data_IF_825779482844
#
_entry.id   IF_825779482844
#
_cell.length_a   1.000
_cell.length_b   1.000
_cell.length_c   1.000
_cell.angle_alpha   90.00
_cell.angle_beta   90.00
_cell.angle_gamma   90.00
#
_symmetry.space_group_name_H-M   'P 1'
#
loop_
_entity.id
_entity.type
_entity.pdbx_description
1 polymer ?
#
# COMPACT_ATOMS: atom_id res chain seq x y z
N UNK A 1 67.52 -22.86 -49.09
CA UNK A 1 67.45 -23.54 -50.52
C UNK A 1 69.16 -22.93 -51.47
N UNK A 2 69.98 -23.81 -51.59
CA UNK A 2 71.09 -23.91 -52.15
C UNK A 2 71.05 -23.42 -53.43
N UNK A 3 72.75 -22.29 -53.89
CA UNK A 3 72.76 -22.31 -54.78
C UNK A 3 74.45 -21.71 -55.35
N UNK A 4 74.92 -22.25 -56.33
CA UNK A 4 76.33 -22.42 -56.59
C UNK A 4 76.79 -22.04 -57.52
N UNK A 5 77.35 -20.78 -57.78
CA UNK A 5 78.20 -19.60 -59.11
C UNK A 5 79.48 -20.13 -59.47
N UNK A 6 80.17 -20.63 -61.02
CA UNK A 6 81.13 -20.19 -61.14
C UNK A 6 81.32 -19.72 -62.53
N UNK A 7 82.48 -18.94 -63.01
CA UNK A 7 82.96 -18.65 -64.18
C UNK A 7 84.08 -17.85 -64.51
N UNK A 8 85.83 -18.18 -64.90
CA UNK A 8 86.10 -18.16 -65.39
C UNK A 8 86.72 -16.47 -66.10
N UNK A 9 88.15 -16.70 -65.96
CA UNK A 9 89.40 -15.18 -66.54
C UNK A 9 89.53 -14.99 -67.80
N UNK A 10 89.71 -13.56 -68.15
CA UNK A 10 91.29 -13.51 -68.37
C UNK A 10 91.59 -12.14 -68.71
N UNK A 11 93.14 -12.18 -68.08
CA UNK A 11 94.18 -11.59 -68.88
C UNK A 11 94.08 -10.02 -69.07
N UNK A 12 95.16 -9.07 -68.93
CA UNK A 12 96.64 -9.41 -68.43
C UNK A 12 97.39 -7.49 -68.70
N UNK A 13 98.23 -7.29 -67.60
CA UNK A 13 99.62 -6.43 -67.75
C UNK A 13 99.38 -4.99 -67.81
N UNK A 14 100.25 -4.14 -67.82
CA UNK A 14 101.14 -3.80 -66.55
C UNK A 14 101.76 -2.44 -66.26
N UNK A 15 102.23 -2.43 -65.07
CA UNK A 15 103.06 -0.98 -65.11
C UNK A 15 102.89 0.27 -65.03
N UNK A 16 103.82 1.15 -64.38
CA UNK A 16 104.65 1.32 -63.08
C UNK A 16 104.96 3.06 -63.38
N UNK A 17 104.95 3.29 -61.98
CA UNK A 17 105.73 4.32 -62.15
C UNK A 17 105.32 6.00 -61.13
N UNK A 18 106.08 6.60 -60.15
CA UNK A 18 107.01 6.27 -59.09
C UNK A 18 107.06 7.50 -57.82
N UNK A 19 108.22 6.98 -56.94
CA UNK A 19 108.75 8.19 -55.91
C UNK A 19 108.19 9.01 -55.15
N UNK A 20 108.53 9.24 -54.17
CA UNK A 20 109.47 9.23 -53.47
C UNK A 20 109.23 9.40 -51.51
N UNK A 21 110.08 9.75 -50.54
CA UNK A 21 111.54 9.88 -50.41
C UNK A 21 111.69 9.56 -48.57
N UNK A 22 112.89 9.37 -47.98
CA UNK A 22 113.19 8.40 -47.33
C UNK A 22 114.22 9.10 -45.72
N UNK A 23 114.75 7.65 -45.43
CA UNK A 23 116.17 8.49 -44.42
C UNK A 23 115.60 7.50 -42.81
N UNK A 24 116.71 6.52 -42.21
CA UNK A 24 117.83 6.49 -43.11
C UNK A 24 118.10 4.69 -42.31
N UNK A 25 118.81 3.95 -42.61
CA UNK A 25 119.93 3.15 -42.14
C UNK A 25 119.96 2.40 -40.86
N UNK A 26 120.05 1.27 -40.67
CA UNK A 26 121.02 0.17 -41.17
C UNK A 26 121.63 -0.92 -40.47
N UNK A 27 121.48 -2.19 -40.58
CA UNK A 27 120.56 -3.65 -40.93
C UNK A 27 120.15 -4.11 -39.39
N UNK A 28 120.15 -5.53 -39.22
CA UNK A 28 120.15 -7.02 -39.95
C UNK A 28 119.27 -7.79 -39.11
N UNK A 29 119.41 -8.92 -39.14
CA UNK A 29 119.32 -10.03 -40.49
C UNK A 29 118.26 -10.30 -41.25
N UNK A 30 118.46 -11.70 -41.57
CA UNK A 30 117.06 -12.09 -42.36
C UNK A 30 116.96 -13.57 -42.14
N UNK A 31 115.84 -14.48 -42.11
CA UNK A 31 115.49 -15.85 -42.49
C UNK A 31 114.26 -15.24 -43.20
N UNK A 32 113.57 -16.49 -43.83
CA UNK A 32 112.02 -15.83 -44.63
C UNK A 32 111.21 -17.73 -44.69
N UNK A 33 110.00 -17.21 -44.97
CA UNK A 33 109.20 -18.38 -44.72
C UNK A 33 107.83 -17.44 -45.45
N UNK A 34 106.71 -18.71 -46.61
CA UNK A 34 106.19 -18.05 -47.73
C UNK A 34 104.91 -18.12 -46.93
N UNK A 35 103.68 -16.96 -47.37
CA UNK A 35 102.67 -17.33 -47.13
C UNK A 35 101.58 -17.95 -48.78
N UNK A 36 100.73 -18.21 -48.37
CA UNK A 36 100.09 -19.13 -49.63
C UNK A 36 98.48 -17.86 -50.19
N UNK A 37 98.59 -17.65 -51.23
CA UNK A 37 98.22 -16.62 -52.23
C UNK A 37 96.50 -16.91 -52.68
N UNK A 38 95.67 -17.05 -51.80
CA UNK A 38 94.56 -16.73 -51.94
C UNK A 38 93.41 -16.42 -50.44
N UNK A 39 93.29 -15.08 -50.04
CA UNK A 39 92.14 -14.51 -48.89
C UNK A 39 91.48 -14.02 -49.26
N UNK A 40 89.69 -14.11 -49.12
CA UNK A 40 89.15 -13.35 -49.57
C UNK A 40 88.10 -13.18 -47.94
N UNK A 41 86.94 -12.04 -47.37
CA UNK A 41 86.14 -11.70 -46.53
C UNK A 41 84.70 -11.68 -46.86
N UNK A 42 84.01 -12.26 -45.81
CA UNK A 42 82.51 -12.03 -45.82
C UNK A 42 82.28 -11.53 -44.43
N UNK A 43 81.94 -9.82 -44.70
CA UNK A 43 81.37 -9.32 -44.29
C UNK A 43 79.74 -8.71 -44.33
N UNK A 44 78.67 -8.98 -43.69
CA UNK A 44 77.09 -8.62 -43.63
C UNK A 44 76.16 -8.97 -42.59
N UNK A 45 75.41 -8.24 -42.39
CA UNK A 45 74.45 -8.31 -41.23
C UNK A 45 73.44 -8.86 -41.78
N UNK A 46 73.05 -9.51 -40.45
CA UNK A 46 71.86 -10.67 -40.88
C UNK A 46 71.08 -10.20 -39.27
N UNK A 47 69.76 -10.99 -39.72
CA UNK A 47 69.00 -10.92 -38.33
C UNK A 47 68.78 -11.76 -37.34
N UNK A 48 68.93 -11.74 -35.84
CA UNK A 48 69.70 -12.83 -35.16
C UNK A 48 68.50 -13.89 -34.54
N UNK A 49 67.93 -14.70 -35.75
CA UNK A 49 66.88 -15.53 -36.28
C UNK A 49 67.45 -16.53 -37.19
N UNK A 50 68.57 -15.89 -37.96
CA UNK A 50 68.87 -16.78 -38.94
C UNK A 50 70.51 -16.94 -39.29
N UNK A 51 70.34 -18.43 -39.55
CA UNK A 51 71.36 -19.25 -39.52
C UNK A 51 72.41 -19.11 -40.91
N UNK A 52 73.87 -18.98 -41.14
CA UNK A 52 74.56 -19.25 -42.30
C UNK A 52 75.64 -20.34 -42.29
N UNK A 53 75.22 -21.25 -43.51
CA UNK A 53 76.21 -22.52 -43.72
C UNK A 53 77.60 -21.94 -45.00
N UNK A 54 78.54 -21.57 -44.59
CA UNK A 54 79.74 -20.95 -45.38
C UNK A 54 80.83 -22.33 -45.53
N UNK A 55 81.16 -22.54 -46.89
CA UNK A 55 81.53 -23.71 -46.83
C UNK A 55 80.83 -25.06 -46.32
N UNK A 56 81.34 -25.55 -44.92
CA UNK A 56 80.56 -26.84 -43.71
C UNK A 56 80.73 -26.18 -42.53
N UNK A 57 80.86 -24.78 -41.93
CA UNK A 57 80.87 -24.25 -40.85
C UNK A 57 79.34 -23.06 -40.81
N UNK A 58 78.69 -23.58 -40.00
CA UNK A 58 77.40 -23.10 -39.23
C UNK A 58 77.55 -21.59 -38.53
N UNK A 59 77.46 -20.24 -38.96
CA UNK A 59 77.77 -18.72 -38.02
C UNK A 59 76.38 -18.69 -37.91
N UNK A 60 76.25 -17.94 -36.72
CA UNK A 60 74.57 -18.23 -35.70
C UNK A 60 75.26 -16.78 -35.39
N UNK A 61 74.14 -15.91 -33.99
CA UNK A 61 74.20 -14.98 -33.07
C UNK A 61 75.20 -15.61 -31.89
N UNK A 62 75.93 -16.61 -31.63
CA UNK A 62 76.97 -17.29 -30.26
C UNK A 62 78.38 -17.60 -31.36
N UNK A 63 78.18 -17.46 -32.57
CA UNK A 63 79.50 -17.60 -33.51
C UNK A 63 79.17 -16.86 -35.24
N UNK A 64 79.22 -15.45 -34.52
CA UNK A 64 79.64 -14.55 -36.13
C UNK A 64 80.47 -14.68 -36.59
N UNK A 65 81.88 -15.18 -36.11
CA UNK A 65 83.32 -14.57 -37.29
C UNK A 65 84.05 -16.25 -36.86
N UNK A 66 84.44 -16.41 -37.71
CA UNK A 66 85.51 -17.76 -38.02
C UNK A 66 86.04 -17.66 -39.82
N UNK A 67 87.63 -18.53 -39.60
CA UNK A 67 87.85 -18.59 -40.66
C UNK A 67 87.66 -19.84 -41.73
N UNK A 68 86.85 -19.92 -42.69
CA UNK A 68 86.46 -21.00 -43.31
C UNK A 68 87.78 -21.55 -44.50
N UNK A 69 88.66 -22.55 -44.74
CA UNK A 69 89.16 -22.92 -45.19
C UNK A 69 88.47 -23.64 -46.45
N UNK A 70 88.46 -23.29 -47.83
CA UNK A 70 88.09 -24.37 -48.94
C UNK A 70 89.70 -24.57 -50.14
N UNK A 71 89.50 -26.16 -49.54
CA UNK A 71 90.67 -26.71 -49.91
C UNK A 71 90.64 -27.02 -51.89
N UNK A 72 91.54 -26.59 -52.11
CA UNK A 72 92.09 -26.61 -53.77
C UNK A 72 90.89 -25.67 -54.40
N UNK A 73 90.56 -24.47 -54.30
CA UNK A 73 89.22 -23.65 -54.79
C UNK A 73 90.13 -22.77 -55.56
N UNK A 74 91.20 -22.50 -55.33
CA UNK A 74 91.66 -21.80 -56.31
C UNK A 74 92.22 -21.95 -57.99
N UNK A 75 92.72 -21.14 -58.90
CA UNK A 75 92.38 -21.43 -60.24
C UNK A 75 93.98 -22.50 -60.33
N UNK A 76 94.49 -22.49 -59.32
CA UNK A 76 96.28 -22.97 -59.32
C UNK A 76 95.88 -24.08 -58.90
N UNK A 77 95.13 -24.85 -58.11
CA UNK A 77 94.57 -25.88 -56.85
C UNK A 77 94.76 -25.34 -55.67
N UNK A 78 95.07 -24.23 -55.14
CA UNK A 78 95.83 -23.55 -53.72
C UNK A 78 94.36 -23.57 -53.01
N UNK A 79 94.46 -23.74 -52.01
CA UNK A 79 93.27 -23.52 -50.50
C UNK A 79 92.86 -22.23 -50.76
N UNK A 80 92.02 -21.64 -51.13
CA UNK A 80 91.41 -20.49 -51.05
C UNK A 80 90.87 -20.28 -48.86
N UNK A 81 91.68 -18.97 -48.42
CA UNK A 81 90.93 -18.59 -46.90
C UNK A 81 90.41 -17.91 -46.94
N UNK A 82 88.63 -18.39 -46.50
CA UNK A 82 87.79 -17.16 -46.35
C UNK A 82 87.49 -16.48 -45.03
N UNK A 83 87.87 -15.65 -44.41
CA UNK A 83 87.49 -14.92 -43.09
C UNK A 83 86.24 -14.40 -43.40
N UNK A 84 85.30 -15.04 -42.26
CA UNK A 84 83.44 -14.80 -42.16
C UNK A 84 83.50 -13.53 -41.01
N UNK A 85 83.27 -12.75 -40.71
CA UNK A 85 82.76 -11.71 -39.50
C UNK A 85 81.49 -11.37 -39.70
N UNK A 86 80.19 -11.83 -39.30
CA UNK A 86 79.21 -11.33 -39.89
C UNK A 86 78.11 -10.33 -38.35
N UNK A 87 77.04 -9.47 -38.34
CA UNK A 87 76.57 -9.33 -37.76
C UNK A 87 75.44 -9.35 -37.51
N UNK A 88 74.94 -9.73 -36.07
CA UNK A 88 73.48 -10.26 -36.31
C UNK A 88 72.76 -9.02 -35.22
N UNK A 89 71.97 -8.85 -35.78
CA UNK A 89 71.19 -7.51 -35.61
C UNK A 89 69.70 -8.39 -34.68
N UNK A 90 69.33 -7.93 -33.64
CA UNK A 90 68.19 -7.95 -33.17
C UNK A 90 66.81 -7.45 -33.86
N UNK A 91 65.44 -8.08 -33.60
CA UNK A 91 64.12 -7.39 -33.92
C UNK A 91 63.94 -6.06 -32.90
N UNK A 92 63.41 -5.24 -33.53
CA UNK A 92 62.77 -3.93 -33.01
C UNK A 92 61.35 -4.25 -32.02
N UNK A 93 61.34 -3.83 -30.77
CA UNK A 93 60.34 -4.22 -30.01
C UNK A 93 59.48 -3.46 -30.05
N UNK A 94 58.27 -3.14 -30.20
CA UNK A 94 57.38 -2.02 -30.37
C UNK A 94 56.19 -2.38 -29.43
N UNK A 95 55.14 -1.89 -28.79
CA UNK A 95 53.97 -2.02 -28.05
C UNK A 95 52.67 -1.12 -28.52
N UNK A 96 51.57 -1.55 -28.99
CA UNK A 96 50.65 -1.15 -29.43
C UNK A 96 49.20 -1.27 -28.03
N UNK A 97 49.10 -0.17 -27.30
CA UNK A 97 48.10 0.21 -26.59
C UNK A 97 46.83 0.91 -26.75
N UNK A 98 45.67 0.49 -26.62
CA UNK A 98 44.73 1.37 -26.86
C UNK A 98 43.28 1.37 -26.37
N UNK A 99 42.53 2.06 -26.08
CA UNK A 99 41.24 1.71 -25.61
C UNK A 99 40.19 2.05 -26.43
N UNK A 100 39.74 0.87 -26.40
CA UNK A 100 38.45 0.76 -27.39
C UNK A 100 36.98 0.45 -26.63
N UNK A 101 35.96 0.84 -27.69
CA UNK A 101 34.49 0.46 -27.20
C UNK A 101 34.58 -1.00 -27.38
N UNK A 102 33.66 -2.09 -26.63
CA UNK A 102 32.90 -3.28 -27.01
C UNK A 102 32.60 -3.47 -28.56
N UNK A 103 32.80 -4.21 -29.11
CA UNK A 103 32.87 -4.56 -30.28
C UNK A 103 33.55 -3.33 -31.56
N UNK A 104 34.36 -2.64 -31.01
CA UNK A 104 35.80 -2.30 -31.83
C UNK A 104 36.40 -3.95 -32.50
N UNK A 105 36.94 -3.60 -33.69
CA UNK A 105 37.99 -4.24 -34.27
C UNK A 105 38.85 -3.46 -34.99
N UNK A 106 40.27 -3.65 -34.56
CA UNK A 106 41.55 -3.21 -34.86
C UNK A 106 42.30 -4.40 -35.88
N UNK A 107 43.01 -4.14 -37.28
CA UNK A 107 43.36 -5.15 -37.76
C UNK A 107 45.01 -4.31 -37.85
N UNK A 108 45.70 -5.46 -37.56
CA UNK A 108 47.49 -5.26 -37.14
C UNK A 108 47.69 -6.24 -38.04
N UNK A 109 48.77 -5.80 -38.69
CA UNK A 109 49.38 -6.70 -40.13
C UNK A 109 48.62 -8.21 -40.84
N UNK A 110 47.87 -7.86 -40.56
CA UNK A 110 46.29 -8.83 -41.12
C UNK A 110 45.47 -9.32 -40.29
N UNK A 111 45.99 -9.28 -38.83
CA UNK A 111 45.16 -10.29 -37.62
C UNK A 111 44.18 -9.35 -37.67
N UNK A 112 42.60 -9.44 -37.23
CA UNK A 112 41.79 -8.80 -36.66
C UNK A 112 41.85 -9.05 -34.87
N UNK A 113 41.32 -7.83 -34.21
CA UNK A 113 42.14 -7.82 -32.40
C UNK A 113 40.76 -6.94 -32.05
N UNK A 114 40.28 -7.66 -31.80
CA UNK A 114 39.03 -7.38 -31.25
C UNK A 114 38.35 -7.85 -29.69
N UNK A 115 36.96 -7.64 -28.86
CA UNK A 115 36.85 -7.52 -27.75
C UNK A 115 36.67 -9.50 -27.21
N UNK A 116 37.36 -10.25 -27.95
CA UNK A 116 37.67 -11.42 -27.40
C UNK A 116 38.85 -11.92 -27.99
N UNK A 117 39.45 -11.19 -28.68
CA UNK A 117 41.18 -11.18 -29.13
C UNK A 117 41.74 -10.06 -29.13
N UNK A 118 42.33 -9.65 -28.09
CA UNK A 118 42.45 -8.61 -27.58
C UNK A 118 43.82 -8.36 -27.04
N UNK A 119 44.55 -9.57 -26.69
CA UNK A 119 46.08 -9.59 -26.49
C UNK A 119 46.96 -10.06 -27.65
N UNK A 120 48.07 -10.04 -27.98
CA UNK A 120 48.75 -11.14 -29.11
C UNK A 120 50.02 -10.10 -29.55
N UNK A 121 51.02 -10.93 -30.73
CA UNK A 121 52.14 -10.26 -31.02
C UNK A 121 52.09 -10.64 -32.42
N UNK A 122 52.44 -9.38 -32.97
CA UNK A 122 52.50 -9.26 -34.70
C UNK A 122 54.18 -9.12 -35.07
N UNK A 123 54.89 -9.58 -36.19
CA UNK A 123 55.83 -9.36 -36.88
C UNK A 123 55.60 -8.96 -38.60
N UNK A 124 56.18 -7.90 -38.48
CA UNK A 124 56.51 -7.01 -39.36
C UNK A 124 57.62 -7.62 -40.12
N UNK A 125 57.97 -8.24 -41.01
CA UNK A 125 58.83 -8.86 -42.04
C UNK A 125 59.06 -7.63 -42.54
N UNK A 126 61.10 -7.19 -41.94
CA UNK A 126 61.93 -6.77 -42.25
C UNK A 126 61.51 -4.92 -41.97
N UNK A 127 60.34 -4.72 -41.06
CA UNK A 127 60.10 -3.83 -40.31
C UNK A 127 60.64 -2.83 -39.68
N UNK A 128 61.82 -2.94 -39.51
CA UNK A 128 62.42 -2.04 -38.65
C UNK A 128 63.90 -1.80 -39.52
N UNK A 129 64.47 -0.13 -39.26
CA UNK A 129 65.26 0.93 -40.14
C UNK A 129 66.95 -0.13 -40.02
N UNK A 130 67.04 -1.20 -39.56
CA UNK A 130 68.49 -2.13 -39.94
C UNK A 130 68.05 -3.24 -41.04
N UNK A 131 67.19 -3.20 -41.35
CA UNK A 131 66.42 -4.13 -42.59
C UNK A 131 66.18 -5.37 -41.65
N UNK A 132 66.03 -5.74 -40.49
CA UNK A 132 65.18 -6.88 -39.24
C UNK A 132 63.66 -6.57 -39.07
N UNK A 133 63.30 -7.58 -38.75
CA UNK A 133 61.93 -7.95 -38.55
C UNK A 133 61.44 -6.96 -37.36
N UNK A 134 60.39 -6.12 -37.21
CA UNK A 134 59.66 -5.64 -36.01
C UNK A 134 58.76 -6.45 -35.91
N UNK A 135 59.24 -6.56 -34.39
CA UNK A 135 57.92 -7.32 -33.65
C UNK A 135 57.05 -6.02 -32.64
N UNK A 136 55.38 -6.41 -32.69
CA UNK A 136 54.55 -5.49 -31.98
C UNK A 136 54.01 -6.33 -31.10
N UNK A 137 53.80 -6.20 -29.94
CA UNK A 137 53.00 -6.45 -28.58
C UNK A 137 51.65 -5.78 -28.27
N UNK A 138 50.61 -6.66 -28.85
CA UNK A 138 49.66 -5.38 -28.72
C UNK A 138 48.83 -6.36 -27.23
N UNK A 139 48.36 -4.75 -26.91
CA UNK A 139 47.64 -5.22 -25.46
C UNK A 139 46.61 -4.25 -25.48
N UNK A 140 45.41 -4.49 -26.12
CA UNK A 140 43.91 -3.95 -26.07
C UNK A 140 42.99 -4.02 -24.78
N UNK A 141 42.23 -2.94 -24.41
CA UNK A 141 41.63 -2.77 -23.55
C UNK A 141 39.77 -1.98 -23.96
N UNK A 142 39.30 -2.75 -24.34
CA UNK A 142 37.54 -2.88 -24.79
C UNK A 142 36.89 -2.54 -23.23
N UNK A 143 35.90 -1.74 -23.61
CA UNK A 143 34.97 -0.95 -22.51
C UNK A 143 33.12 -1.12 -23.19
N UNK A 144 32.95 -1.93 -22.28
CA UNK A 144 31.43 -2.55 -22.60
C UNK A 144 30.90 -0.90 -21.77
N UNK A 145 30.23 0.47 -21.76
CA UNK A 145 29.61 1.16 -21.20
C UNK A 145 27.36 0.98 -20.64
N UNK A 146 27.44 -0.61 -19.50
CA UNK A 146 26.60 -0.77 -19.16
C UNK A 146 26.40 -0.10 -17.92
N UNK A 147 25.45 0.30 -17.97
CA UNK A 147 24.56 1.00 -16.29
C UNK A 147 23.23 0.64 -15.46
N UNK A 148 23.57 -0.36 -14.61
CA UNK A 148 22.33 -0.91 -14.02
C UNK A 148 21.60 0.37 -13.71
N UNK A 149 20.10 0.44 -14.03
CA UNK A 149 19.39 1.35 -13.38
C UNK A 149 18.18 0.30 -12.26
N UNK A 150 18.40 0.35 -11.30
CA UNK A 150 17.78 -0.87 -10.21
C UNK A 150 17.06 0.94 -9.42
N UNK A 151 15.52 0.17 -9.37
CA UNK A 151 14.24 1.14 -8.80
C UNK A 151 13.27 0.03 -8.48
N UNK A 152 12.55 0.62 -7.16
CA UNK A 152 11.34 0.06 -6.84
C UNK A 152 10.41 0.98 -7.05
N UNK A 153 9.06 0.71 -7.86
CA UNK A 153 7.57 1.26 -8.39
C UNK A 153 7.04 0.75 -7.59
N UNK A 154 5.47 1.67 -7.91
CA UNK A 154 4.25 0.64 -7.12
C UNK A 154 3.59 -0.25 -8.25
N UNK A 155 2.81 -0.80 -7.99
CA UNK A 155 2.14 -1.78 -9.05
C UNK A 155 1.53 -0.54 -9.96
N UNK A 156 0.58 0.53 -9.94
CA UNK A 156 -0.20 1.49 -10.41
C UNK A 156 1.11 2.67 -11.61
N UNK A 157 2.41 2.93 -11.14
CA UNK A 157 3.18 3.74 -11.86
C UNK A 157 3.78 3.36 -12.78
N UNK A 158 4.01 4.72 -13.74
CA UNK A 158 4.79 4.25 -15.10
C UNK A 158 6.18 5.33 -14.98
N UNK A 159 7.59 5.10 -15.02
CA UNK A 159 8.13 5.55 -15.33
C UNK A 159 8.71 5.37 -16.61
N UNK A 160 9.52 6.87 -17.20
CA UNK A 160 10.18 6.97 -18.57
C UNK A 160 11.50 7.01 -18.24
N UNK A 161 12.58 6.01 -19.36
CA UNK A 161 13.61 5.81 -19.27
C UNK A 161 13.92 6.35 -20.75
N UNK A 162 15.21 6.83 -21.23
CA UNK A 162 15.19 7.01 -22.56
C UNK A 162 13.89 7.33 -23.90
N UNK A 163 12.53 7.59 -23.20
CA UNK A 163 11.71 7.55 -23.32
C UNK A 163 10.53 6.51 -23.71
N UNK A 164 11.00 5.74 -23.47
CA UNK A 164 10.31 4.19 -23.23
C UNK A 164 9.67 4.38 -21.36
N UNK A 165 8.79 3.40 -21.94
CA UNK A 165 7.71 3.25 -20.22
C UNK A 165 7.97 2.10 -19.62
N UNK A 166 8.60 2.13 -18.39
CA UNK A 166 8.62 1.55 -17.30
C UNK A 166 7.67 1.26 -16.09
N UNK A 167 6.69 -0.19 -16.02
CA UNK A 167 5.58 -0.18 -15.56
C UNK A 167 5.59 -1.39 -14.70
N UNK A 168 4.68 -2.55 -14.21
CA UNK A 168 4.15 -3.58 -13.04
C UNK A 168 4.35 -4.74 -14.85
N UNK A 169 4.17 -4.29 -16.11
CA UNK A 169 3.66 -5.23 -17.33
C UNK A 169 5.16 -5.00 -17.81
N UNK A 170 5.80 -4.48 -17.63
CA UNK A 170 7.51 -4.08 -18.20
C UNK A 170 8.45 -3.28 -17.26
N UNK A 171 8.76 -4.06 -16.53
CA UNK A 171 9.54 -3.74 -15.48
C UNK A 171 11.41 -3.95 -15.73
N UNK A 172 11.53 -4.62 -16.87
CA UNK A 172 12.87 -4.66 -16.98
C UNK A 172 13.18 -5.09 -18.43
N UNK A 173 14.68 -4.28 -19.17
CA UNK A 173 14.63 -4.27 -20.17
C UNK A 173 16.14 -3.29 -20.78
N UNK A 174 16.39 -2.94 -21.56
CA UNK A 174 17.95 -2.35 -21.96
C UNK A 174 17.29 -1.36 -22.86
N UNK A 175 18.24 -0.07 -22.22
CA UNK A 175 18.00 1.44 -23.31
C UNK A 175 19.06 1.64 -24.20
N UNK A 176 19.66 1.74 -24.66
CA UNK A 176 20.76 2.44 -25.23
C UNK A 176 20.83 3.56 -25.85
N UNK A 177 22.12 4.51 -25.66
CA UNK A 177 22.25 5.35 -25.57
C UNK A 177 22.87 6.02 -26.74
N UNK A 178 22.89 6.18 -28.05
CA UNK A 178 24.01 6.49 -29.15
C UNK A 178 24.78 7.72 -28.66
N UNK A 179 26.21 6.87 -28.53
CA UNK A 179 27.56 8.25 -28.32
C UNK A 179 27.12 8.48 -26.95
N UNK A 180 26.94 7.94 -26.08
CA UNK A 180 26.64 8.49 -24.31
C UNK A 180 27.88 8.43 -23.89
N UNK A 181 28.74 7.52 -24.39
CA UNK A 181 29.91 7.35 -23.41
C UNK A 181 31.25 8.21 -23.90
N UNK A 182 32.69 7.90 -23.32
CA UNK A 182 33.57 8.71 -23.51
C UNK A 182 33.88 7.92 -24.84
N UNK A 183 35.32 8.34 -25.55
CA UNK A 183 35.46 7.96 -27.03
C UNK A 183 34.40 7.98 -28.06
N UNK A 184 32.95 8.09 -28.06
CA UNK A 184 31.72 7.96 -28.45
C UNK A 184 31.39 6.41 -28.62
N UNK A 185 31.56 6.17 -27.59
CA UNK A 185 30.90 4.45 -27.49
C UNK A 185 29.40 5.14 -27.11
N UNK A 186 28.59 3.53 -27.16
CA UNK A 186 26.90 4.08 -26.74
C UNK A 186 27.13 3.32 -25.54
N UNK A 187 25.96 3.97 -24.61
CA UNK A 187 25.89 3.49 -23.26
C UNK A 187 24.81 2.51 -23.57
N UNK A 188 24.50 1.50 -22.64
CA UNK A 188 23.24 0.38 -22.27
C UNK A 188 22.85 1.04 -20.95
N UNK A 189 21.57 1.16 -20.66
CA UNK A 189 20.97 1.04 -19.21
C UNK A 189 20.50 -0.23 -19.06
N UNK A 190 21.28 -1.02 -18.53
CA UNK A 190 20.26 -1.94 -18.24
C UNK A 190 19.13 -2.02 -16.70
N UNK A 191 17.92 -2.19 -17.38
CA UNK A 191 16.79 -1.34 -16.39
C UNK A 191 16.36 -2.42 -15.48
N UNK A 192 16.24 -3.11 -14.22
CA UNK A 192 15.44 -3.92 -13.91
C UNK A 192 14.83 -3.10 -12.13
N UNK A 193 13.43 -3.61 -12.48
CA UNK A 193 12.38 -2.52 -11.63
C UNK A 193 11.81 -3.80 -10.64
N UNK A 194 12.27 -2.93 -9.21
CA UNK A 194 11.16 -3.97 -8.31
C UNK A 194 9.38 -3.23 -8.01
N UNK A 195 8.62 -4.04 -8.16
CA UNK A 195 7.40 -3.87 -8.25
C UNK A 195 6.81 -4.00 -7.30
N UNK A 196 6.12 -3.10 -6.25
CA UNK A 196 5.70 -3.61 -5.30
C UNK A 196 4.08 -3.12 -5.38
N UNK A 197 3.40 -4.75 -5.24
CA UNK A 197 2.11 -4.19 -4.90
C UNK A 197 0.91 -3.94 -3.75
N UNK A 198 0.24 -3.42 -3.87
CA UNK A 198 -0.50 -2.67 -2.99
C UNK A 198 -0.78 -3.78 -1.74
N UNK A 199 -1.04 -3.43 -0.81
CA UNK A 199 -0.88 -4.43 0.48
C UNK A 199 -2.31 -3.87 0.85
N UNK A 200 -3.09 -5.44 1.12
CA UNK A 200 -4.91 -5.40 1.23
C UNK A 200 -4.96 -5.84 3.03
N UNK A 201 -5.60 -4.77 3.19
CA UNK A 201 -6.72 -4.96 4.35
C UNK A 201 -7.83 -5.36 4.33
N UNK A 202 -7.97 -5.94 5.41
CA UNK A 202 -9.95 -6.01 6.04
C UNK A 202 -10.43 -5.17 6.71
N UNK A 203 -11.54 -4.27 6.60
CA UNK A 203 -11.76 -4.05 7.85
C UNK A 203 -12.94 -4.72 8.59
N UNK A 204 -13.54 -5.05 9.34
CA UNK A 204 -14.75 -5.71 9.68
C UNK A 204 -15.02 -5.46 10.87
N UNK A 205 -16.58 -4.13 10.99
CA UNK A 205 -17.23 -3.61 12.17
C UNK A 205 -18.32 -4.12 12.47
N UNK A 206 -19.03 -3.54 13.17
CA UNK A 206 -20.29 -3.70 13.66
C UNK A 206 -21.54 -2.52 14.42
N UNK A 207 -21.74 -2.14 13.29
CA UNK A 207 -22.24 -0.28 13.59
C UNK A 207 -23.75 -0.53 14.19
N UNK A 208 -23.97 0.94 14.67
CA UNK A 208 -25.54 0.85 15.12
C UNK A 208 -26.21 1.11 13.80
N UNK A 209 -27.56 0.91 13.95
CA UNK A 209 -28.57 0.65 12.60
C UNK A 209 -28.85 1.75 11.56
N UNK A 210 -28.82 3.13 12.07
CA UNK A 210 -28.88 3.96 11.11
C UNK A 210 -27.25 4.88 11.09
N UNK A 211 -26.27 4.47 11.72
CA UNK A 211 -24.89 4.81 11.43
C UNK A 211 -24.44 4.78 10.07
N UNK A 212 -23.45 5.90 9.86
CA UNK A 212 -22.72 5.90 8.65
C UNK A 212 -21.24 5.83 8.53
N UNK A 213 -20.77 5.23 7.96
CA UNK A 213 -19.11 4.71 7.89
C UNK A 213 -19.39 5.79 5.90
N UNK A 214 -18.06 7.03 6.13
CA UNK A 214 -17.66 7.52 5.24
C UNK A 214 -16.11 7.16 4.57
N UNK A 215 -15.42 6.63 3.84
CA UNK A 215 -14.08 6.50 3.24
C UNK A 215 -14.20 6.95 2.06
N UNK A 216 -13.56 8.19 1.86
CA UNK A 216 -12.84 9.04 0.05
C UNK A 216 -14.28 9.85 -0.20
N UNK A 217 -15.25 9.76 0.08
CA UNK A 217 -16.73 9.88 -0.04
C UNK A 217 -17.70 8.99 -0.48
N UNK A 218 -17.18 7.76 -0.79
CA UNK A 218 -18.59 7.02 -0.43
C UNK A 218 -18.76 6.75 0.83
N UNK A 219 -20.26 6.57 0.47
CA UNK A 219 -20.60 6.56 1.66
C UNK A 219 -21.37 5.10 1.86
N UNK A 220 -21.38 4.14 3.48
CA UNK A 220 -21.30 3.20 3.85
C UNK A 220 -22.72 2.87 4.79
N UNK A 221 -23.68 2.10 4.18
CA UNK A 221 -24.20 1.76 5.39
C UNK A 221 -25.67 0.68 5.71
N UNK A 222 -26.61 0.21 6.25
CA UNK A 222 -27.09 -0.73 5.96
C UNK A 222 -27.37 -1.48 5.13
N UNK A 223 -27.62 -1.11 3.73
CA UNK A 223 -27.69 -1.37 2.31
C UNK A 223 -26.93 -1.25 1.81
N UNK A 224 -25.56 -0.61 1.67
CA UNK A 224 -23.90 -0.44 1.44
C UNK A 224 -23.09 -0.66 2.29
N UNK A 225 -23.08 -2.42 2.87
CA UNK A 225 -22.38 -3.19 3.57
C UNK A 225 -21.49 -3.13 3.46
N UNK A 226 -20.28 -3.50 2.05
CA UNK A 226 -19.18 -3.78 1.58
C UNK A 226 -18.80 -2.80 0.37
N UNK A 227 -17.36 -2.89 0.11
CA UNK A 227 -16.60 -1.93 -0.71
C UNK A 227 -14.95 -2.04 -0.67
N UNK A 228 -14.49 -1.61 -1.61
CA UNK A 228 -13.67 -1.77 -1.74
C UNK A 228 -12.66 -0.19 -1.68
N UNK A 229 -12.09 0.50 -1.29
CA UNK A 229 -11.37 1.47 -1.21
C UNK A 229 -9.83 1.56 -1.42
N UNK A 230 -9.33 2.50 -1.91
CA UNK A 230 -7.93 2.62 -2.26
C UNK A 230 -7.67 4.18 -0.82
N UNK A 231 -6.38 3.72 -0.40
CA UNK A 231 -6.00 4.37 0.26
C UNK A 231 -4.29 4.95 -0.27
N UNK A 232 -4.55 6.64 -0.71
CA UNK A 232 -3.36 6.87 -1.35
C UNK A 232 -1.83 7.37 -0.34
N UNK A 233 -1.29 6.70 -1.22
CA UNK A 233 0.07 6.63 -0.09
C UNK A 233 -0.08 6.08 1.49
N UNK A 234 -0.48 5.43 1.77
CA UNK A 234 -0.95 4.88 2.98
C UNK A 234 -0.06 3.50 3.16
N UNK A 235 0.84 2.86 2.53
CA UNK A 235 1.62 2.13 2.45
C UNK A 235 3.19 2.76 3.16
N UNK A 236 3.73 1.87 4.03
CA UNK A 236 4.82 2.57 4.64
C UNK A 236 6.19 2.68 3.48
N UNK A 237 6.22 2.53 2.23
CA UNK A 237 6.95 2.50 0.82
C UNK A 237 6.14 3.57 0.11
N UNK A 238 5.36 4.56 0.71
CA UNK A 238 4.61 5.63 -0.27
C UNK A 238 4.00 5.18 -1.38
N UNK A 239 3.32 3.93 -1.49
CA UNK A 239 2.36 3.20 -2.15
C UNK A 239 0.92 3.27 -1.94
N UNK A 240 0.29 3.18 -2.90
CA UNK A 240 -1.20 3.09 -2.15
C UNK A 240 -1.53 1.49 -1.73
N UNK A 241 -2.59 1.78 -0.80
CA UNK A 241 -2.88 0.48 0.02
C UNK A 241 -4.54 0.29 -0.25
N UNK A 242 -4.76 -1.17 -0.68
CA UNK A 242 -6.35 -1.82 -0.30
C UNK A 242 -7.02 -2.27 0.65
N UNK A 243 -8.40 -1.67 1.04
CA UNK A 243 -9.04 -1.68 1.99
C UNK A 243 -10.76 -1.93 1.87
N UNK A 244 -10.37 -3.22 1.82
CA UNK A 244 -11.98 -3.86 1.85
C UNK A 244 -12.40 -4.12 3.13
N UNK A 245 -14.28 -3.66 3.09
CA UNK A 245 -14.70 -3.57 4.25
C UNK A 245 -15.63 -4.66 3.82
N UNK A 246 -16.20 -5.18 5.30
CA UNK A 246 -17.44 -6.32 5.54
C UNK A 246 -18.01 -5.51 7.07
N UNK A 247 -19.10 -4.68 6.89
CA UNK A 247 -19.93 -3.99 7.54
C UNK A 247 -21.01 -5.10 8.14
N UNK A 248 -21.32 -5.36 9.71
CA UNK A 248 -22.10 -5.68 10.17
C UNK A 248 -23.00 -4.77 10.90
N UNK A 249 -24.46 -4.56 10.69
CA UNK A 249 -24.99 -4.06 11.38
C UNK A 249 -26.00 -4.17 12.30
N UNK A 250 -26.37 -3.81 13.33
CA UNK A 250 -26.93 -4.34 14.57
C UNK A 250 -28.55 -4.51 14.90
N UNK A 251 -28.87 -5.17 15.11
CA UNK A 251 -30.63 -5.35 15.05
C UNK A 251 -31.20 -4.88 16.57
N UNK A 252 -31.29 -3.72 16.21
CA UNK A 252 -31.71 -3.20 18.20
C UNK A 252 -33.18 -2.73 17.58
N UNK A 253 -33.87 -2.51 18.26
CA UNK A 253 -35.33 -2.50 18.58
C UNK A 253 -36.29 -2.06 19.89
N UNK A 254 -36.90 -1.15 20.26
CA UNK A 254 -37.36 -1.14 20.86
C UNK A 254 -38.96 -0.80 20.64
N UNK A 255 -40.19 -1.55 21.54
CA UNK A 255 -41.70 -1.00 21.92
C UNK A 255 -42.52 -1.13 22.61
N UNK A 256 -42.63 0.26 22.34
CA UNK A 256 -43.59 0.65 24.01
C UNK A 256 -45.12 0.35 24.17
N UNK A 257 -45.80 -0.57 23.28
CA UNK A 257 -46.91 -0.53 23.10
C UNK A 257 -47.95 0.31 22.43
N UNK A 258 -48.77 -0.16 21.43
CA UNK A 258 -49.77 0.41 20.88
C UNK A 258 -50.60 1.89 21.40
N UNK A 259 -50.53 2.80 20.64
CA UNK A 259 -51.82 3.72 20.84
C UNK A 259 -53.24 3.54 21.46
N UNK A 260 -53.44 3.91 22.87
CA UNK A 260 -54.39 3.58 23.49
C UNK A 260 -55.48 4.80 24.32
N UNK A 261 -56.33 4.79 24.54
CA UNK A 261 -57.51 5.88 25.17
C UNK A 261 -57.68 5.53 26.63
N UNK A 262 -57.73 6.29 27.51
CA UNK A 262 -57.72 5.68 29.17
C UNK A 262 -58.65 6.86 29.47
N UNK A 263 -59.46 6.39 30.49
CA UNK A 263 -60.39 7.59 31.32
C UNK A 263 -59.63 8.81 31.95
N UNK A 264 -60.04 10.12 32.02
CA UNK A 264 -59.33 10.58 32.73
C UNK A 264 -58.93 10.08 33.97
N UNK A 265 -57.88 10.30 34.63
CA UNK A 265 -57.40 10.09 35.72
C UNK A 265 -56.97 8.49 36.53
N UNK A 266 -57.31 7.80 34.92
CA UNK A 266 -56.99 6.12 34.89
C UNK A 266 -55.01 6.03 35.30
N UNK A 267 -54.57 5.13 35.83
CA UNK A 267 -53.21 5.05 36.05
C UNK A 267 -52.74 4.27 34.94
N UNK A 268 -52.24 4.61 34.23
CA UNK A 268 -51.19 3.71 33.17
C UNK A 268 -49.79 3.39 33.47
N UNK A 269 -49.31 2.26 33.10
CA UNK A 269 -47.93 1.53 32.93
C UNK A 269 -47.60 1.22 32.00
N UNK A 270 -46.32 2.05 31.57
CA UNK A 270 -45.38 1.80 30.46
C UNK A 270 -44.16 0.58 30.69
N UNK A 271 -44.44 -0.91 30.10
CA UNK A 271 -43.31 -1.72 30.16
C UNK A 271 -42.38 -1.75 28.85
N UNK A 272 -41.45 -1.17 28.12
CA UNK A 272 -41.43 -1.41 27.02
C UNK A 272 -40.49 -2.40 26.80
N UNK A 273 -40.54 -3.09 25.74
CA UNK A 273 -39.76 -4.48 25.35
C UNK A 273 -38.97 -3.79 24.52
N UNK A 274 -37.79 -4.65 24.22
CA UNK A 274 -36.63 -4.36 23.82
C UNK A 274 -35.36 -5.29 23.16
N UNK A 275 -34.91 -5.39 22.19
CA UNK A 275 -34.03 -6.09 21.48
C UNK A 275 -32.40 -6.01 22.08
N UNK A 276 -32.22 -5.79 23.09
CA UNK A 276 -30.74 -5.23 23.53
C UNK A 276 -30.80 -4.98 25.40
N UNK A 277 -29.31 -4.83 25.56
CA UNK A 277 -29.44 -4.99 26.54
C UNK A 277 -29.11 -3.03 27.23
N UNK A 278 -30.12 -2.34 28.00
CA UNK A 278 -29.59 -1.30 27.80
C UNK A 278 -28.29 -0.67 28.78
N UNK A 279 -27.77 0.49 28.20
CA UNK A 279 -26.95 1.24 29.36
C UNK A 279 -27.49 2.31 29.86
N UNK A 280 -28.74 3.03 29.19
CA UNK A 280 -29.69 4.06 29.80
C UNK A 280 -31.01 3.98 29.03
N UNK A 281 -32.03 4.63 29.68
CA UNK A 281 -33.09 4.87 29.41
C UNK A 281 -33.77 6.39 29.69
N UNK A 282 -34.61 6.72 28.77
CA UNK A 282 -34.37 7.81 28.60
C UNK A 282 -36.23 8.40 28.17
N UNK A 283 -36.71 9.17 29.11
CA UNK A 283 -38.27 9.36 28.73
C UNK A 283 -38.68 10.83 28.56
N UNK A 284 -39.12 10.77 27.42
CA UNK A 284 -39.96 12.46 27.14
C UNK A 284 -41.32 12.77 27.19
N UNK A 285 -42.28 13.08 27.85
CA UNK A 285 -41.92 14.19 29.02
C UNK A 285 -40.99 13.48 30.29
N UNK A 286 -40.70 13.59 30.54
CA UNK A 286 -39.62 13.28 31.67
C UNK A 286 -40.65 12.64 32.66
N UNK A 287 -40.47 11.27 33.05
CA UNK A 287 -41.45 10.33 34.06
C UNK A 287 -41.07 10.02 35.16
N UNK A 288 -41.11 9.88 36.31
CA UNK A 288 -40.59 9.22 37.11
C UNK A 288 -40.31 7.69 37.91
N UNK A 289 -38.91 7.54 37.19
CA UNK A 289 -38.80 5.93 37.54
C UNK A 289 -39.01 5.58 39.10
N UNK A 290 -39.61 4.96 39.36
CA UNK A 290 -39.79 4.05 40.43
C UNK A 290 -38.47 2.89 40.84
N UNK A 291 -37.83 2.35 39.90
CA UNK A 291 -36.99 1.48 39.80
C UNK A 291 -35.64 1.98 38.97
N UNK A 292 -34.85 1.51 39.45
CA UNK A 292 -33.20 1.70 39.09
C UNK A 292 -32.82 1.66 37.63
N UNK A 293 -33.57 0.85 37.00
CA UNK A 293 -33.58 0.21 35.77
C UNK A 293 -34.48 0.81 34.62
N UNK A 294 -35.79 1.93 35.42
CA UNK A 294 -36.53 2.44 34.64
C UNK A 294 -37.64 1.54 33.64
N UNK A 295 -37.00 0.73 33.99
CA UNK A 295 -37.88 -0.76 33.16
C UNK A 295 -39.47 -0.83 32.93
N UNK A 296 -40.04 -0.32 33.89
CA UNK A 296 -41.81 -0.08 33.88
C UNK A 296 -41.46 1.46 34.83
N UNK A 297 -42.62 2.29 34.25
CA UNK A 297 -43.02 3.65 34.83
C UNK A 297 -44.80 3.78 34.60
N UNK A 298 -45.15 3.99 36.10
CA UNK A 298 -46.57 4.15 36.12
C UNK A 298 -46.85 5.67 36.20
N UNK A 299 -48.16 6.23 35.58
CA UNK A 299 -48.01 7.39 35.97
C UNK A 299 -49.79 7.88 35.41
N UNK A 300 -50.63 9.00 36.29
CA UNK A 300 -51.56 9.42 35.89
C UNK A 300 -51.92 9.78 35.23
N UNK A 301 -53.31 9.61 34.04
CA UNK A 301 -53.39 10.51 32.64
C UNK A 301 -54.72 11.72 33.33
N UNK A 302 -54.41 13.05 32.98
CA UNK A 302 -55.29 14.02 33.69
C UNK A 302 -55.34 14.54 32.07
N UNK A 303 -54.97 14.47 30.83
CA UNK A 303 -54.66 15.30 29.98
C UNK A 303 -53.87 14.44 29.09
N UNK A 304 -54.58 14.45 27.36
CA UNK A 304 -53.65 13.53 26.66
C UNK A 304 -52.13 13.62 26.00
N UNK A 305 -51.24 13.34 25.81
CA UNK A 305 -49.71 12.93 26.37
C UNK A 305 -49.67 12.44 24.82
N UNK A 306 -47.80 12.05 24.41
CA UNK A 306 -47.00 11.87 23.29
C UNK A 306 -46.06 11.05 24.26
N UNK A 307 -45.99 9.65 24.52
CA UNK A 307 -44.93 9.37 25.35
C UNK A 307 -43.88 8.74 24.95
N UNK A 308 -42.54 9.57 24.46
CA UNK A 308 -41.35 9.02 23.36
C UNK A 308 -40.40 8.06 24.79
N UNK A 309 -39.76 7.32 24.41
CA UNK A 309 -38.63 6.26 24.89
C UNK A 309 -37.49 6.50 23.90
N UNK A 310 -36.29 7.01 24.72
CA UNK A 310 -34.61 6.32 24.12
C UNK A 310 -33.88 5.48 24.43
N UNK A 311 -33.80 4.44 24.31
CA UNK A 311 -32.83 3.52 25.32
C UNK A 311 -31.60 3.47 24.23
N UNK A 312 -30.41 3.24 24.94
CA UNK A 312 -29.00 3.05 24.59
C UNK A 312 -28.86 1.78 24.65
N UNK A 313 -27.51 1.81 24.45
CA UNK A 313 -27.13 -0.05 24.16
C UNK A 313 -25.28 0.21 25.24
N UNK A 314 -24.92 -0.36 25.29
CA UNK A 314 -23.33 -0.65 26.19
C UNK A 314 -22.47 -0.45 25.21
N UNK A 315 -22.80 -0.12 23.57
CA UNK A 315 -21.64 0.33 22.43
C UNK A 315 -22.27 1.45 22.65
N UNK A 316 -23.07 2.39 22.63
CA UNK A 316 -23.78 3.81 22.38
C UNK A 316 -25.00 3.76 21.39
N UNK A 317 -24.57 2.66 21.04
CA UNK A 317 -26.38 2.55 20.00
C UNK A 317 -27.36 2.99 20.31
N UNK A 318 -28.21 3.98 19.68
CA UNK A 318 -29.56 5.05 20.05
C UNK A 318 -30.62 3.89 19.10
N UNK A 319 -31.86 3.72 19.88
CA UNK A 319 -33.10 3.15 19.49
C UNK A 319 -33.79 4.09 20.34
N UNK A 320 -35.17 4.05 19.38
CA UNK A 320 -36.58 5.33 19.98
C UNK A 320 -37.47 4.32 19.63
N UNK A 321 -38.93 5.10 20.51
CA UNK A 321 -40.03 4.37 20.11
C UNK A 321 -41.06 5.68 20.59
N UNK A 322 -42.62 5.74 20.36
CA UNK A 322 -43.94 6.28 20.93
C UNK A 322 -45.04 6.19 21.12
N UNK A 323 -45.24 6.12 21.92
CA UNK A 323 -47.10 5.89 22.66
C UNK A 323 -47.55 7.46 22.99
N UNK A 324 -48.95 6.99 22.06
CA UNK A 324 -50.11 8.33 21.95
C UNK A 324 -51.43 7.81 23.25
N UNK A 325 -51.11 9.01 24.43
CA UNK A 325 -52.20 8.12 25.09
C UNK A 325 -53.20 9.53 25.13
N UNK A 326 -54.48 8.90 24.34
CA UNK A 326 -55.98 9.78 24.53
C UNK A 326 -56.59 9.13 26.24
N UNK A 327 -57.34 10.46 26.64
CA UNK A 327 -57.85 10.67 27.09
C UNK A 327 -59.60 11.33 26.98
N UNK A 328 -59.95 10.15 27.53
CA UNK A 328 -61.74 10.42 27.81
C UNK A 328 -62.64 11.17 28.91
N UNK A 329 -63.55 11.78 28.75
CA UNK A 329 -64.07 12.50 29.86
C UNK A 329 -65.34 11.48 30.64
N UNK A 330 -65.55 10.71 29.91
CA UNK A 330 -66.27 9.50 30.38
C UNK A 330 -66.59 8.46 31.78
N UNK A 331 -66.12 9.99 32.57
CA UNK A 331 -65.94 9.41 33.89
C UNK A 331 -66.56 8.84 34.88
N UNK A 332 -67.04 7.43 34.84
CA UNK A 332 -68.14 6.28 35.50
C UNK A 332 -68.60 7.30 36.78
N UNK A 333 -69.64 7.64 37.05
CA UNK A 333 -70.52 7.23 38.20
C UNK A 333 -71.70 6.66 38.86
N UNK A 334 -71.38 5.93 39.80
CA UNK A 334 -72.81 4.99 39.86
C UNK A 334 -73.60 5.22 40.61
N UNK A 335 -74.76 5.36 40.92
CA UNK A 335 -76.06 5.60 41.75
C UNK A 335 -76.61 4.15 41.90
N UNK A 336 -76.86 3.85 43.39
CA UNK A 336 -78.03 2.78 44.09
C UNK A 336 -79.19 3.60 43.57
N UNK A 337 -79.60 2.35 42.63
CA UNK A 337 -81.31 2.28 42.49
C UNK A 337 -82.24 2.53 43.25
N UNK A 338 -82.23 1.69 44.60
CA UNK A 338 -83.15 1.35 45.93
C UNK A 338 -82.18 1.62 46.79
N UNK A 339 -82.55 1.73 48.01
CA UNK A 339 -81.90 2.00 49.21
C UNK A 339 -82.47 1.64 50.45
N UNK A 340 -82.18 1.02 51.62
CA UNK A 340 -83.35 0.52 52.51
C UNK A 340 -82.65 0.88 53.91
N UNK A 341 -83.13 2.60 54.92
CA UNK A 341 -82.50 2.82 55.91
C UNK A 341 -82.89 1.99 57.13
N UNK A 342 -83.35 0.70 56.86
CA UNK A 342 -83.19 -0.25 58.05
C UNK A 342 -82.79 -1.37 58.21
N UNK A 343 -81.97 -1.60 56.50
CA UNK A 343 -80.80 -2.53 56.49
C UNK A 343 -79.79 -2.24 57.41
N UNK A 344 -78.29 -3.52 56.60
CA UNK A 344 -77.04 -3.47 57.40
C UNK A 344 -76.60 -2.48 56.33
N UNK A 345 -75.29 -1.73 57.10
CA UNK A 345 -74.35 -0.74 56.14
C UNK A 345 -73.41 -1.78 55.14
N UNK A 346 -73.43 -1.14 53.89
CA UNK A 346 -74.06 0.40 53.56
C UNK A 346 -75.03 0.57 52.86
N UNK A 347 -76.10 -0.65 52.87
CA UNK A 347 -76.99 -0.40 51.99
C UNK A 347 -78.32 0.39 52.79
N UNK A 348 -77.95 0.88 53.88
CA UNK A 348 -78.77 1.82 54.44
C UNK A 348 -78.90 3.30 54.32
N UNK A 349 -77.99 4.11 53.39
CA UNK A 349 -77.41 4.92 52.83
C UNK A 349 -77.48 4.75 51.33
N UNK A 350 -78.26 6.28 51.14
CA UNK A 350 -77.84 6.56 49.26
C UNK A 350 -76.62 7.32 49.13
N UNK A 351 -75.63 6.92 48.48
CA UNK A 351 -74.33 7.54 48.43
C UNK A 351 -73.94 7.66 46.85
N UNK A 352 -73.07 7.83 46.47
CA UNK A 352 -72.50 8.28 45.16
C UNK A 352 -71.31 7.72 44.72
N UNK A 353 -70.81 6.71 44.37
CA UNK A 353 -69.45 6.06 43.55
C UNK A 353 -69.47 6.98 42.25
N UNK A 354 -67.61 6.61 42.17
CA UNK A 354 -67.02 7.14 41.07
C UNK A 354 -65.49 6.64 40.72
N UNK A 355 -65.26 6.70 39.41
CA UNK A 355 -64.16 6.16 39.23
C UNK A 355 -62.87 7.21 39.41
N UNK A 356 -61.81 6.41 39.76
CA UNK A 356 -60.67 7.79 40.24
C UNK A 356 -60.48 9.13 39.80
N UNK A 357 -61.07 9.40 38.23
CA UNK A 357 -60.74 10.50 37.76
C UNK A 357 -61.91 12.10 38.42
N UNK A 358 -62.53 11.55 39.37
CA UNK A 358 -63.29 12.29 40.27
C UNK A 358 -62.98 12.99 41.31
N UNK A 359 -62.45 13.69 41.67
CA UNK A 359 -61.56 14.50 42.97
C UNK A 359 -63.37 14.76 43.96
N UNK A 360 -64.05 14.93 43.98
CA UNK A 360 -65.21 15.13 44.85
C UNK A 360 -66.45 15.59 43.97
N UNK A 361 -67.49 15.06 44.98
CA UNK A 361 -69.09 15.51 44.44
C UNK A 361 -69.08 16.75 45.12
N UNK A 362 -69.27 17.97 44.42
CA UNK A 362 -68.97 19.09 44.53
C UNK A 362 -70.49 19.72 45.75
N UNK A 363 -71.59 19.41 44.90
CA UNK A 363 -72.85 19.17 45.34
C UNK A 363 -74.09 18.15 44.85
N UNK A 364 -74.12 17.54 46.18
CA UNK A 364 -75.35 16.26 45.53
C UNK A 364 -76.98 17.03 46.85
N UNK A 365 -78.07 17.13 45.63
CA UNK A 365 -79.09 17.58 45.83
C UNK A 365 -80.37 16.35 45.41
N UNK A 366 -80.94 15.64 46.58
CA UNK A 366 -82.42 15.15 46.54
C UNK A 366 -83.18 15.58 46.41
N UNK A 367 -84.47 15.07 45.78
CA UNK A 367 -85.66 15.79 45.88
C UNK A 367 -86.75 14.97 46.28
N UNK A 368 -87.97 15.19 46.86
CA UNK A 368 -89.07 13.96 46.77
C UNK A 368 -90.02 14.98 44.99
N UNK A 369 -91.11 13.53 45.04
CA UNK A 369 -92.16 14.30 43.88
C UNK A 369 -92.48 15.41 43.64
N UNK A 370 -92.61 16.15 44.51
CA UNK A 370 -93.19 17.68 44.32
C UNK A 370 -92.17 18.66 44.13
N UNK A 371 -90.78 18.01 44.31
CA UNK A 371 -90.02 19.88 44.17
C UNK A 371 -89.17 19.58 45.40
N UNK A 372 -89.57 19.14 46.65
CA UNK A 372 -89.13 19.81 47.75
C UNK A 372 -88.07 18.57 48.02
N UNK A 373 -86.76 19.69 48.84
CA UNK A 373 -85.45 19.59 48.74
C UNK A 373 -85.33 18.61 49.78
N UNK A 374 -85.01 16.88 50.16
CA UNK A 374 -84.97 16.43 51.83
C UNK A 374 -83.60 16.13 51.78
N UNK A 375 -82.65 16.60 51.16
CA UNK A 375 -81.16 16.26 51.22
C UNK A 375 -80.55 17.15 50.25
N UNK A 376 -79.27 18.04 50.80
CA UNK A 376 -78.71 18.70 50.23
C UNK A 376 -77.04 19.48 51.04
N UNK A 377 -76.27 18.61 50.54
CA UNK A 377 -75.13 18.62 50.75
C UNK A 377 -73.91 18.95 50.12
N UNK A 378 -72.91 19.83 50.33
CA UNK A 378 -71.71 20.06 49.55
C UNK A 378 -70.59 19.59 49.98
N UNK A 379 -69.47 19.37 48.94
CA UNK A 379 -68.23 18.84 49.11
C UNK A 379 -67.90 17.54 49.70
N UNK A 380 -68.88 16.42 48.94
CA UNK A 380 -69.32 14.73 49.32
C UNK A 380 -67.41 14.26 48.73
N UNK A 381 -66.71 13.28 49.17
CA UNK A 381 -66.14 12.50 48.83
C UNK A 381 -66.68 11.79 47.95
N UNK A 382 -66.73 11.00 46.82
CA UNK A 382 -67.06 10.13 46.50
C UNK A 382 -66.98 8.04 47.04
N UNK A 383 -67.33 7.40 46.79
CA UNK A 383 -67.93 6.19 47.71
C UNK A 383 -67.17 5.95 49.20
N UNK A 384 -68.10 7.49 49.94
CA UNK A 384 -68.20 7.39 51.37
C UNK A 384 -69.68 7.08 51.29
N UNK A 385 -70.12 6.34 51.67
CA UNK A 385 -71.65 5.99 52.30
C UNK A 385 -72.04 6.58 53.92
N UNK A 386 -70.32 6.34 54.25
CA UNK A 386 -71.01 7.61 55.90
C UNK A 386 -71.41 9.14 55.67
N UNK A 387 -71.42 9.66 54.76
CA UNK A 387 -72.02 11.25 54.34
C UNK A 387 -73.11 10.89 53.59
N UNK A 388 -73.94 9.57 53.60
CA UNK A 388 -74.81 9.41 52.06
C UNK A 388 -76.16 9.73 52.95
N UNK A 389 -77.73 9.91 52.26
CA UNK A 389 -78.78 9.97 52.80
C UNK A 389 -79.40 8.67 53.11
N UNK A 390 -79.43 8.81 54.64
CA UNK A 390 -80.24 7.77 55.88
C UNK A 390 -81.80 7.50 55.43
N UNK A 391 -82.58 8.33 54.35
CA UNK A 391 -83.60 8.31 54.24
C UNK A 391 -84.58 9.09 55.32
N UNK A 392 -83.53 10.11 56.07
CA UNK A 392 -84.36 10.97 57.36
C UNK A 392 -84.78 12.60 56.31
N UNK A 393 -85.24 12.83 57.07
CA UNK A 393 -85.64 14.88 56.60
C UNK A 393 -86.33 15.73 57.70
N UNK A 394 -85.53 16.57 58.63
CA UNK A 394 -86.06 17.28 59.50
C UNK A 394 -86.50 16.70 60.53
N UNK A 395 -85.73 15.96 61.02
CA UNK A 395 -85.45 14.62 62.05
C UNK A 395 -86.35 14.03 61.79
N UNK A 396 -87.02 13.48 61.11
CA UNK A 396 -88.55 12.29 61.11
C UNK A 396 -88.54 11.67 59.68
N UNK A 397 -88.65 10.29 59.75
CA UNK A 397 -88.21 9.36 58.75
C UNK A 397 -88.72 10.10 57.15
N UNK A 398 -88.27 9.83 55.96
CA UNK A 398 -88.91 10.31 55.00
C UNK A 398 -89.84 9.05 54.48
N UNK A 399 -90.49 9.18 53.47
CA UNK A 399 -91.89 8.72 52.59
C UNK A 399 -91.38 7.09 51.79
N UNK A 400 -91.54 6.02 52.10
CA UNK A 400 -91.12 5.25 50.82
C UNK A 400 -91.59 6.14 49.58
N UNK A 401 -90.73 5.48 48.57
CA UNK A 401 -90.99 6.56 47.21
C UNK A 401 -89.55 6.36 46.64
N UNK A 402 -90.04 6.97 45.12
CA UNK A 402 -88.92 7.37 44.75
C UNK A 402 -88.72 8.73 44.40
N UNK A 403 -87.39 9.28 44.59
CA UNK A 403 -87.05 10.76 44.76
C UNK A 403 -85.69 10.98 43.63
N UNK A 404 -85.98 11.93 43.20
CA UNK A 404 -85.17 12.43 42.06
C UNK A 404 -83.48 12.72 42.68
N UNK A 405 -82.61 12.55 42.13
CA UNK A 405 -81.03 13.34 42.72
C UNK A 405 -80.48 13.82 41.70
N UNK A 406 -80.02 15.34 41.70
CA UNK A 406 -78.94 16.05 40.58
C UNK A 406 -77.60 16.30 41.37
N UNK A 407 -76.29 15.88 40.97
CA UNK A 407 -75.30 15.68 41.56
C UNK A 407 -74.16 17.00 40.77
N UNK A 408 -73.75 17.83 40.77
CA UNK A 408 -72.01 18.36 40.57
C UNK A 408 -71.09 17.58 41.25
N UNK A 409 -70.69 16.65 39.65
CA UNK A 409 -69.20 15.92 40.06
C UNK A 409 -68.04 16.96 39.69
N UNK A 410 -66.74 17.07 40.20
CA UNK A 410 -65.49 17.55 39.89
C UNK A 410 -64.67 16.71 39.57
N UNK A 411 -63.60 16.42 38.40
CA UNK A 411 -62.77 15.58 38.31
C UNK A 411 -61.44 16.05 38.80
N UNK A 412 -60.59 15.16 38.71
CA UNK A 412 -58.81 16.27 39.25
C UNK A 412 -58.80 17.25 38.30
N UNK A 413 -59.01 17.43 37.14
CA UNK A 413 -58.31 18.62 36.44
C UNK A 413 -59.14 19.44 36.42
N UNK A 414 -60.19 19.64 37.98
CA UNK A 414 -61.04 20.82 38.42
C UNK A 414 -62.33 20.66 37.08
N UNK A 415 -62.13 20.36 35.93
CA UNK A 415 -63.38 20.01 35.10
C UNK A 415 -64.96 19.81 35.72
N UNK A 416 -65.86 20.00 35.44
CA UNK A 416 -66.93 19.47 36.21
C UNK A 416 -68.04 18.53 35.30
N UNK A 417 -68.63 17.96 36.13
CA UNK A 417 -70.32 17.08 34.89
C UNK A 417 -70.97 16.72 36.25
N UNK A 418 -72.56 17.02 35.32
CA UNK A 418 -73.36 16.77 36.24
C UNK A 418 -74.13 15.07 35.88
N UNK A 419 -74.07 14.44 37.00
CA UNK A 419 -74.87 12.89 37.53
C UNK A 419 -76.65 13.15 37.90
N UNK A 420 -77.36 12.49 37.15
CA UNK A 420 -78.76 12.76 37.27
C UNK A 420 -79.31 11.28 37.60
N UNK A 421 -80.61 10.69 38.30
CA UNK A 421 -81.48 10.27 38.21
C UNK A 421 -82.53 10.23 39.31
N UNK A 422 -82.83 8.40 39.49
CA UNK A 422 -83.39 8.17 40.70
C UNK A 422 -83.48 7.31 41.69
N UNK A 423 -83.78 7.45 42.77
CA UNK A 423 -83.35 5.96 43.81
C UNK A 423 -84.55 5.78 44.70
N UNK A 424 -84.75 5.02 44.98
CA UNK A 424 -86.08 4.34 45.38
C UNK A 424 -85.73 4.22 47.51
N UNK A 425 -86.73 4.81 48.07
CA UNK A 425 -86.33 5.07 49.35
C UNK A 425 -87.60 2.98 49.72
N UNK A 426 -86.94 2.08 49.88
CA UNK A 426 -88.02 0.80 50.78
C UNK A 426 -87.32 1.13 52.10
N UNK A 427 -88.23 0.38 52.50
CA UNK A 427 -88.82 0.01 54.13
C UNK A 427 -88.88 -1.87 54.11
#
# INVERSE_FOLDING_TARGET
MFHTIEKTLMRLSARLRLLLSPIMCLPLAAMASEMPTDTSYIRDTFCSTQILLIGNQLFDPSHPDDTVILPGASFDGSDSVLIVDLEFRQPAYNKLTLNLCAGDTIWVNGTAYHDHFYLGQETVEGGAANGCDSIIDIELTFYPNVLEYNSTICEGDTIYINGTAYHAFHSSGEERIPGGASMGCDSIIQVDLEVLTPPYFILKDTLCPDEVLVINGHRYDRNNRTGLEILPGAASTGCDSLLYLELVFRQLWVFIGDDREVVKGDSICLTPQFGLAPSAITWNPPLPCQNPDCSTVCTQVLSPALYQITVTDTNGCQVNDEIRISVSDDNRVFAPNVFNPDAGWPDNRFFLSADNGVSIIRHLMIANRWGEVVFDVSGLAPDDPTSGWDGTWNGKTAQVGVYAFWAEMERLDGSTFTKTGTVTLVR
#
